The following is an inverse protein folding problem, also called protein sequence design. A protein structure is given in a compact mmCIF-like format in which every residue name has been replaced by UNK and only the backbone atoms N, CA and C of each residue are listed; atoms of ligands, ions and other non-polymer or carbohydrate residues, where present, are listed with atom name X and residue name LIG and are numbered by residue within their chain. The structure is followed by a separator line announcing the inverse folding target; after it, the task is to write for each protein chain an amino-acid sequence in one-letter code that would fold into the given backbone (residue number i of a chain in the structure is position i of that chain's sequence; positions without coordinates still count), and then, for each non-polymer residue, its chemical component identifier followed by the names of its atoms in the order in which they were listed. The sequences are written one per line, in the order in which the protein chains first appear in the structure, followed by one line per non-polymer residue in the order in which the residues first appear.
data_IF_933116739363
#
_entry.id   IF_933116739363
#
_cell.length_a   1.000
_cell.length_b   1.000
_cell.length_c   1.000
_cell.angle_alpha   90.00
_cell.angle_beta   90.00
_cell.angle_gamma   90.00
#
_symmetry.space_group_name_H-M   'P 1'
#
loop_
_entity.id
_entity.type
_entity.pdbx_description
1 polymer ?
#
# COMPACT_ATOMS: atom_id res chain seq x y z
N UNK A 1 -11.97 39.71 7.67
CA UNK A 1 -12.76 39.11 8.90
C UNK A 1 -13.68 38.51 7.96
N UNK A 2 -13.99 37.56 8.40
CA UNK A 2 -15.61 36.25 8.17
C UNK A 2 -16.37 36.57 9.05
N UNK A 3 -17.20 36.70 8.26
CA UNK A 3 -18.87 36.83 9.00
C UNK A 3 -20.10 36.29 8.09
N UNK A 4 -21.29 36.36 9.02
CA UNK A 4 -22.43 36.39 8.15
C UNK A 4 -23.16 37.76 8.34
N UNK A 5 -24.17 37.54 7.50
CA UNK A 5 -24.96 38.74 7.49
C UNK A 5 -26.28 38.01 7.18
N UNK A 6 -27.37 38.21 8.01
CA UNK A 6 -28.90 38.26 7.57
C UNK A 6 -29.75 39.25 7.15
N UNK A 7 -30.14 39.35 5.53
CA UNK A 7 -30.61 40.31 5.38
C UNK A 7 -32.03 40.16 5.73
N UNK A 8 -33.27 40.89 5.96
CA UNK A 8 -34.48 40.53 5.62
C UNK A 8 -35.02 41.76 5.02
N UNK A 9 -36.15 41.78 4.49
CA UNK A 9 -36.40 42.86 3.38
C UNK A 9 -35.70 43.34 2.75
N UNK A 10 -34.49 42.34 1.87
CA UNK A 10 -34.05 43.39 0.78
C UNK A 10 -34.43 43.41 -0.60
N UNK A 11 -33.76 43.42 -1.61
CA UNK A 11 -34.27 43.19 -2.66
C UNK A 11 -36.03 43.86 -3.30
N UNK A 12 -36.28 45.33 -2.64
CA UNK A 12 -37.15 45.81 -2.80
C UNK A 12 -38.52 45.24 -1.85
N UNK A 13 -37.92 44.76 -0.52
CA UNK A 13 -38.81 44.20 0.68
C UNK A 13 -39.64 42.58 0.72
N UNK A 14 -38.76 41.90 -0.45
CA UNK A 14 -39.41 40.61 -0.94
C UNK A 14 -38.81 39.38 -0.63
N UNK A 15 -37.75 39.50 0.24
CA UNK A 15 -36.82 38.55 0.65
C UNK A 15 -35.91 38.43 1.75
N UNK A 16 -35.52 37.10 2.31
CA UNK A 16 -34.50 37.19 2.98
C UNK A 16 -33.94 36.35 2.57
N UNK A 17 -32.44 36.44 3.11
CA UNK A 17 -31.20 35.57 2.89
C UNK A 17 -30.25 35.89 3.68
N UNK A 18 -29.01 34.37 4.03
CA UNK A 18 -28.06 35.00 5.33
C UNK A 18 -27.26 34.76 4.09
N UNK A 19 -25.90 35.44 4.23
CA UNK A 19 -24.15 35.41 3.42
C UNK A 19 -23.89 35.38 4.01
N UNK A 20 -22.88 34.14 3.68
CA UNK A 20 -21.41 33.98 4.32
C UNK A 20 -20.34 35.48 3.47
N UNK A 21 -19.62 36.26 4.24
CA UNK A 21 -18.67 37.19 4.13
C UNK A 21 -17.79 36.72 3.85
N UNK A 22 -16.58 36.07 2.92
CA UNK A 22 -15.24 35.96 3.15
C UNK A 22 -14.31 37.15 3.16
N UNK A 23 -13.19 37.49 3.87
CA UNK A 23 -12.81 38.52 3.58
C UNK A 23 -12.97 40.00 3.46
N UNK A 24 -14.09 40.18 3.33
CA UNK A 24 -14.75 41.40 2.83
C UNK A 24 -16.04 41.41 1.57
N UNK A 25 -15.81 40.31 1.06
CA UNK A 25 -16.46 39.58 -0.37
C UNK A 25 -17.58 39.02 -0.08
N UNK A 26 -18.60 39.11 -0.10
CA UNK A 26 -20.04 38.01 -0.45
C UNK A 26 -19.55 36.97 -1.20
N UNK A 27 -19.48 35.86 -1.14
CA UNK A 27 -19.58 34.83 -1.86
C UNK A 27 -20.93 34.61 -2.68
N UNK A 28 -20.82 35.06 -3.60
CA UNK A 28 -22.58 35.42 -5.01
C UNK A 28 -22.09 34.87 -5.99
N UNK A 29 -21.16 34.28 -5.96
CA UNK A 29 -20.13 33.59 -7.59
C UNK A 29 -19.35 32.10 -6.87
N UNK A 30 -20.33 31.24 -6.83
CA UNK A 30 -19.60 29.45 -6.82
C UNK A 30 -20.07 29.06 -5.66
N UNK A 31 -20.63 27.62 -5.96
CA UNK A 31 -20.93 26.92 -5.35
C UNK A 31 -21.29 27.05 -3.25
N UNK A 32 -22.32 27.75 -3.25
CA UNK A 32 -23.38 28.10 -2.20
C UNK A 32 -23.43 27.03 -1.84
N UNK A 33 -23.78 26.14 -0.69
CA UNK A 33 -24.21 25.72 0.37
C UNK A 33 -25.07 25.91 0.12
N UNK A 34 -25.98 25.01 0.04
CA UNK A 34 -27.81 25.03 0.24
C UNK A 34 -28.31 26.49 0.74
N UNK A 35 -28.85 27.70 -0.04
CA UNK A 35 -29.30 28.51 0.91
C UNK A 35 -31.03 28.18 0.44
N UNK A 36 -31.80 28.37 1.67
CA UNK A 36 -33.36 28.51 1.38
C UNK A 36 -33.73 29.57 1.65
N UNK A 37 -34.52 30.44 0.40
CA UNK A 37 -34.85 31.77 -0.33
C UNK A 37 -36.42 30.97 0.91
N UNK A 38 -37.20 31.77 0.95
CA UNK A 38 -38.22 31.81 1.83
C UNK A 38 -38.98 33.35 0.89
N UNK A 39 -39.64 33.10 -0.06
CA UNK A 39 -40.14 34.24 -1.10
C UNK A 39 -41.33 34.95 0.06
N UNK A 40 -41.76 36.31 -0.35
CA UNK A 40 -42.82 36.97 0.62
C UNK A 40 -42.41 37.58 1.98
N UNK A 41 -41.53 37.93 2.26
CA UNK A 41 -40.97 38.75 3.51
C UNK A 41 -41.39 39.91 3.32
N UNK A 42 -42.25 40.67 3.89
CA UNK A 42 -42.59 41.92 3.61
C UNK A 42 -42.45 42.54 5.29
N UNK A 43 -41.72 43.59 5.19
CA UNK A 43 -41.34 44.68 6.16
C UNK A 43 -42.23 46.10 5.85
N UNK A 44 -43.45 46.12 6.99
CA UNK A 44 -44.20 47.82 6.85
C UNK A 44 -43.48 48.51 7.58
N UNK A 45 -43.71 49.74 6.91
CA UNK A 45 -43.02 51.11 8.04
C UNK A 45 -43.78 50.97 8.98
N UNK A 46 -42.95 51.56 10.13
CA UNK A 46 -43.67 51.73 11.55
C UNK A 46 -44.14 50.58 12.26
N UNK A 47 -44.05 49.32 11.95
CA UNK A 47 -44.19 47.96 12.60
C UNK A 47 -42.98 47.39 13.27
N UNK A 48 -43.39 46.81 14.43
CA UNK A 48 -41.57 46.04 15.20
C UNK A 48 -41.63 44.48 14.86
N UNK A 49 -40.92 43.92 14.75
CA UNK A 49 -40.79 42.73 14.23
C UNK A 49 -39.79 41.87 15.39
N UNK A 50 -40.30 41.41 15.78
CA UNK A 50 -38.99 40.16 16.56
C UNK A 50 -38.59 39.38 15.76
N UNK A 51 -36.69 39.50 15.48
CA UNK A 51 -36.09 38.44 14.98
C UNK A 51 -35.32 37.85 15.88
N UNK A 52 -35.48 36.39 15.56
CA UNK A 52 -34.42 35.50 16.16
C UNK A 52 -33.72 35.14 14.89
N UNK A 53 -32.48 34.77 15.49
CA UNK A 53 -31.10 34.50 14.59
C UNK A 53 -30.60 32.77 15.72
N UNK A 54 -31.07 31.84 15.37
CA UNK A 54 -30.38 30.55 15.67
C UNK A 54 -29.40 29.96 14.99
N UNK A 55 -28.07 29.74 16.01
CA UNK A 55 -27.05 29.46 15.36
C UNK A 55 -26.33 28.17 16.00
N UNK A 56 -26.16 27.25 15.08
CA UNK A 56 -26.14 25.50 15.70
C UNK A 56 -24.50 25.72 14.70
N UNK A 57 -23.94 24.21 14.92
CA UNK A 57 -22.43 24.06 14.39
C UNK A 57 -22.44 23.69 13.04
N UNK A 58 -23.91 23.36 12.28
CA UNK A 58 -23.90 23.13 11.09
C UNK A 58 -25.06 24.45 10.35
N UNK A 59 -25.84 25.09 10.99
CA UNK A 59 -26.67 25.93 10.03
C UNK A 59 -26.74 26.78 10.99
N UNK A 60 -27.18 27.97 10.38
CA UNK A 60 -27.85 29.36 11.00
C UNK A 60 -29.62 29.34 10.21
N UNK A 61 -30.13 29.39 11.42
CA UNK A 61 -31.27 30.20 10.67
C UNK A 61 -32.40 31.41 11.17
N UNK A 62 -32.77 32.10 10.91
CA UNK A 62 -33.44 33.01 11.26
C UNK A 62 -35.22 32.64 10.56
N UNK A 63 -35.83 33.39 11.72
CA UNK A 63 -37.44 33.82 11.95
C UNK A 63 -37.28 35.00 12.38
N UNK A 64 -38.69 35.72 11.97
CA UNK A 64 -39.14 36.96 11.75
C UNK A 64 -40.80 36.68 12.16
N UNK A 65 -41.03 37.32 13.25
CA UNK A 65 -41.74 37.23 14.54
C UNK A 65 -42.31 35.50 14.83
N UNK A 66 -41.36 34.68 15.42
CA UNK A 66 -41.85 33.73 15.52
C UNK A 66 -41.73 32.69 13.97
N UNK A 67 -41.95 33.14 13.06
CA UNK A 67 -42.27 32.07 12.07
C UNK A 67 -40.32 32.52 11.07
N UNK A 68 -40.30 30.97 10.51
CA UNK A 68 -39.34 30.24 9.32
C UNK A 68 -38.88 31.45 8.41
N UNK A 69 -38.10 31.90 8.01
CA UNK A 69 -37.86 32.95 7.00
C UNK A 69 -36.52 32.59 5.78
N UNK A 70 -35.54 31.87 6.69
CA UNK A 70 -34.63 31.21 6.03
C UNK A 70 -33.39 30.94 6.71
N UNK A 71 -32.61 29.69 5.90
CA UNK A 71 -31.17 29.07 6.53
C UNK A 71 -30.15 29.05 5.61
N UNK A 72 -29.55 28.71 6.27
CA UNK A 72 -27.72 28.58 5.84
C UNK A 72 -27.12 27.54 6.29
N UNK A 73 -26.97 26.28 5.76
CA UNK A 73 -26.06 25.59 6.05
C UNK A 73 -24.38 26.26 6.13
N UNK A 74 -23.64 26.06 7.38
CA UNK A 74 -22.26 26.11 7.03
C UNK A 74 -21.52 24.81 6.13
N UNK A 75 -20.54 25.39 5.19
CA UNK A 75 -19.97 23.99 4.74
C UNK A 75 -19.24 23.98 6.09
N UNK A 76 -19.25 22.36 6.04
CA UNK A 76 -17.81 21.46 7.11
C UNK A 76 -16.86 22.34 6.63
N UNK A 77 -16.34 23.09 7.71
CA UNK A 77 -15.26 23.09 7.80
C UNK A 77 -13.90 21.77 7.96
N UNK A 78 -13.99 21.37 7.01
CA UNK A 78 -12.89 21.07 7.00
C UNK A 78 -11.73 21.08 7.56
N UNK A 79 -10.86 20.16 8.47
CA UNK A 79 -9.63 20.22 9.28
C UNK A 79 -8.43 20.62 8.09
N UNK A 80 -7.26 20.75 8.39
CA UNK A 80 -6.81 21.00 7.22
C UNK A 80 -5.86 19.80 6.92
N UNK A 81 -6.15 18.79 7.44
CA UNK A 81 -5.29 17.20 6.97
C UNK A 81 -6.79 16.72 6.46
N UNK A 82 -6.69 16.36 4.87
CA UNK A 82 -7.54 15.65 4.58
C UNK A 82 -6.99 13.93 4.05
N UNK A 83 -7.68 12.98 4.05
CA UNK A 83 -7.32 11.59 4.27
C UNK A 83 -8.53 10.92 3.09
N UNK A 84 -8.29 10.16 2.33
CA UNK A 84 -8.88 8.63 2.16
C UNK A 84 -8.08 7.58 1.91
N UNK A 85 -8.71 6.37 1.85
CA UNK A 85 -8.17 4.67 1.69
C UNK A 85 -8.93 4.03 0.63
N UNK A 86 -8.68 3.44 -0.16
CA UNK A 86 -8.91 2.52 -0.78
C UNK A 86 -8.25 1.19 -1.15
N UNK A 87 -9.18 0.10 -0.97
CA UNK A 87 -8.20 -1.44 -0.94
C UNK A 87 -8.54 -1.67 -2.50
N UNK A 88 -7.15 -1.84 -2.31
CA UNK A 88 -6.68 -2.74 -4.10
C UNK A 88 -7.01 -3.95 -4.45
N UNK A 89 -7.96 -4.87 -4.80
CA UNK A 89 -8.64 -6.33 -4.92
C UNK A 89 -7.50 -6.56 -5.49
N UNK A 90 -6.88 -6.37 -6.78
CA UNK A 90 -5.96 -6.61 -7.56
C UNK A 90 -5.09 -7.34 -6.84
N UNK A 91 -3.77 -5.98 -5.78
CA UNK A 91 -2.67 -6.19 -5.28
C UNK A 91 -2.63 -6.41 -4.14
N UNK A 92 -3.80 -6.48 -3.40
CA UNK A 92 -4.13 -6.77 -2.13
C UNK A 92 -3.51 -5.22 -0.90
N UNK A 93 -3.63 -4.28 -1.59
CA UNK A 93 -2.73 -3.05 -1.15
C UNK A 93 -3.69 -2.22 -0.51
N UNK A 94 -3.48 -1.65 0.51
CA UNK A 94 -4.05 -0.64 1.00
C UNK A 94 -3.80 0.74 1.19
N UNK A 95 -4.58 1.06 0.07
CA UNK A 95 -3.92 2.40 -0.32
C UNK A 95 -4.04 3.89 0.37
N UNK A 96 -3.46 4.46 0.62
CA UNK A 96 -4.22 5.92 1.86
C UNK A 96 -3.23 6.88 1.25
N UNK A 97 -4.31 8.01 1.23
CA UNK A 97 -4.09 9.20 0.14
C UNK A 97 -4.31 10.34 1.17
N UNK A 98 -2.88 11.48 1.38
CA UNK A 98 -3.25 12.09 2.78
C UNK A 98 -2.75 13.14 1.86
N UNK A 99 -3.84 14.33 2.13
CA UNK A 99 -3.57 15.61 1.77
C UNK A 99 -3.33 17.11 2.89
N UNK A 100 -2.16 17.38 3.14
CA UNK A 100 -1.61 18.65 4.47
C UNK A 100 -1.91 20.09 3.58
N UNK A 101 -2.37 20.46 4.46
CA UNK A 101 -2.80 22.14 4.16
C UNK A 101 -2.13 23.02 4.74
N UNK A 102 -1.07 22.29 5.96
CA UNK A 102 -1.13 23.50 6.66
C UNK A 102 0.59 23.53 6.13
N UNK A 103 1.19 24.67 6.42
CA UNK A 103 2.88 24.93 6.39
C UNK A 103 3.13 24.94 7.51
N UNK A 104 2.83 23.59 7.93
CA UNK A 104 3.93 22.71 8.97
C UNK A 104 3.77 21.39 8.78
N UNK A 105 4.65 20.53 9.31
CA UNK A 105 4.68 19.09 9.07
C UNK A 105 3.85 18.05 10.05
N UNK A 106 2.65 17.51 10.02
CA UNK A 106 1.73 17.38 10.77
C UNK A 106 1.90 15.50 11.15
N UNK A 107 1.58 15.48 12.22
CA UNK A 107 2.15 13.47 12.42
C UNK A 107 0.32 13.21 12.82
N UNK A 108 0.45 12.08 11.73
CA UNK A 108 -0.83 11.37 11.93
C UNK A 108 -0.89 10.36 12.33
N UNK A 109 -2.06 9.78 13.21
CA UNK A 109 -2.22 8.56 13.46
C UNK A 109 -2.88 7.36 12.62
N UNK A 110 -2.28 6.65 11.84
CA UNK A 110 -2.89 5.61 10.81
C UNK A 110 -3.26 4.51 11.71
N UNK A 111 -4.67 3.81 11.32
CA UNK A 111 -4.98 2.55 11.49
C UNK A 111 -5.63 2.02 10.88
N UNK A 112 -5.03 1.01 10.68
CA UNK A 112 -5.58 -0.11 9.71
C UNK A 112 -6.37 -1.23 10.10
N UNK A 113 -7.61 -1.23 10.22
CA UNK A 113 -8.85 -2.15 10.42
C UNK A 113 -8.86 -3.15 9.36
N UNK A 114 -9.70 -4.00 9.61
CA UNK A 114 -9.90 -5.26 8.61
C UNK A 114 -8.81 -6.21 7.90
N UNK A 115 -7.69 -5.52 7.66
CA UNK A 115 -6.76 -5.77 6.81
C UNK A 115 -5.56 -6.30 7.86
N UNK A 116 -4.67 -6.84 7.51
CA UNK A 116 -3.37 -6.58 8.20
C UNK A 116 -2.43 -6.34 7.37
N UNK A 117 -1.06 -5.38 7.50
CA UNK A 117 -0.48 -4.99 7.39
C UNK A 117 0.98 -5.70 7.40
N UNK A 118 1.59 -6.54 6.62
CA UNK A 118 2.56 -7.41 6.01
C UNK A 118 4.22 -7.26 6.33
N UNK A 119 4.13 -5.92 5.63
CA UNK A 119 5.48 -5.02 5.25
C UNK A 119 5.62 -4.25 6.06
N UNK A 120 6.53 -4.17 7.01
CA UNK A 120 6.93 -2.57 7.91
C UNK A 120 7.79 -1.59 7.14
N UNK A 121 7.89 -1.71 5.62
CA UNK A 121 7.94 -0.95 4.65
C UNK A 121 6.76 -0.48 3.88
N UNK A 122 6.60 0.30 3.29
CA UNK A 122 5.24 0.85 2.97
C UNK A 122 5.82 2.00 1.42
N UNK A 123 5.69 1.76 0.26
CA UNK A 123 5.57 3.02 -1.03
C UNK A 123 5.31 4.15 -0.64
N UNK A 124 5.67 5.20 -0.41
CA UNK A 124 5.42 6.46 -0.36
C UNK A 124 5.48 7.18 -1.46
N UNK A 125 4.53 7.57 -2.61
CA UNK A 125 4.98 8.93 -2.96
C UNK A 125 4.49 10.12 -2.58
N UNK A 126 5.34 11.06 -2.49
CA UNK A 126 5.08 12.47 -2.20
C UNK A 126 5.67 14.02 -2.89
N UNK A 127 4.03 14.33 -3.41
CA UNK A 127 4.31 16.00 -3.49
C UNK A 127 4.26 17.14 -2.51
N UNK A 128 5.48 17.68 -2.51
CA UNK A 128 5.34 18.46 -1.59
C UNK A 128 6.31 20.08 -2.06
N UNK A 129 5.57 21.41 -1.60
CA UNK A 129 6.51 22.45 -2.04
C UNK A 129 5.62 23.75 -1.49
N UNK A 130 6.38 24.74 -1.76
CA UNK A 130 5.64 26.12 -1.54
C UNK A 130 4.69 26.31 -2.77
N UNK A 131 3.44 26.83 -1.96
CA UNK A 131 1.77 26.64 -2.79
C UNK A 131 1.87 27.48 -4.00
N UNK A 132 3.08 28.39 -3.54
CA UNK A 132 3.00 29.14 -5.18
C UNK A 132 3.62 28.90 -6.59
N UNK A 133 4.37 27.29 -6.15
CA UNK A 133 4.83 26.73 -7.51
C UNK A 133 4.02 26.05 -8.61
N UNK A 134 4.29 26.17 -10.01
CA UNK A 134 3.80 26.03 -10.84
C UNK A 134 4.58 25.02 -11.85
N UNK A 135 4.09 23.86 -12.56
CA UNK A 135 5.24 23.46 -13.40
C UNK A 135 4.28 24.32 -14.64
N UNK A 136 5.82 24.47 -15.24
CA UNK A 136 5.47 25.63 -16.51
C UNK A 136 6.30 25.04 -17.63
N UNK A 137 5.60 25.39 -18.83
CA UNK A 137 6.60 24.81 -20.38
C UNK A 137 8.17 25.55 -20.07
N UNK A 138 8.36 26.36 -19.59
CA UNK A 138 9.90 26.88 -18.85
C UNK A 138 10.47 26.14 -17.76
N UNK A 139 9.54 25.70 -17.04
CA UNK A 139 9.95 24.78 -15.13
C UNK A 139 8.89 23.60 -15.24
N UNK A 140 9.07 22.36 -16.47
CA UNK A 140 8.44 21.17 -16.14
C UNK A 140 8.59 20.63 -14.37
N UNK A 141 9.78 20.57 -13.77
CA UNK A 141 9.79 20.08 -13.03
C UNK A 141 10.09 20.90 -11.44
N UNK A 142 9.33 22.30 -11.98
CA UNK A 142 8.89 23.08 -10.49
C UNK A 142 8.44 22.00 -8.57
N UNK A 143 7.42 21.09 -9.32
CA UNK A 143 6.97 20.28 -8.52
C UNK A 143 6.75 19.20 -9.57
N UNK A 144 7.44 18.15 -8.31
CA UNK A 144 7.66 16.47 -8.89
C UNK A 144 7.57 15.17 -7.66
N UNK A 145 6.35 14.52 -8.08
CA UNK A 145 6.20 13.56 -7.13
C UNK A 145 7.68 12.90 -6.43
N UNK A 146 7.82 12.50 -5.59
CA UNK A 146 9.26 11.93 -4.95
C UNK A 146 8.59 10.52 -4.52
N UNK A 147 9.47 9.28 -4.64
CA UNK A 147 9.53 8.18 -3.57
C UNK A 147 10.49 8.20 -2.73
N UNK A 148 9.30 7.80 -1.80
CA UNK A 148 10.52 7.74 -0.72
C UNK A 148 9.90 6.47 0.30
N UNK A 149 10.00 5.44 1.42
CA UNK A 149 9.94 4.70 1.77
C UNK A 149 10.08 4.93 3.54
N UNK A 150 8.78 4.45 3.80
CA UNK A 150 8.16 4.31 5.32
C UNK A 150 8.78 3.50 5.72
N UNK A 151 9.54 3.31 6.80
CA UNK A 151 9.92 1.99 7.46
C UNK A 151 9.33 1.25 8.81
N UNK A 152 8.37 2.05 8.92
CA UNK A 152 7.11 2.21 10.38
C UNK A 152 5.76 1.73 10.42
N UNK A 153 5.67 0.94 9.04
CA UNK A 153 4.39 0.33 8.48
C UNK A 153 3.81 -0.46 9.24
N UNK A 154 2.47 -0.29 9.57
CA UNK A 154 2.18 -1.59 10.66
C UNK A 154 0.30 -1.53 10.60
N UNK A 155 -0.38 -2.14 11.40
CA UNK A 155 -1.74 -1.80 11.63
C UNK A 155 -1.96 -0.31 12.32
N UNK A 156 -0.95 -0.16 13.15
CA UNK A 156 -1.03 1.27 13.97
C UNK A 156 0.59 1.97 13.91
N UNK A 157 0.57 2.83 13.33
CA UNK A 157 1.75 3.62 13.10
C UNK A 157 1.16 5.15 12.85
N UNK A 158 2.40 5.82 13.17
CA UNK A 158 2.51 7.67 12.72
C UNK A 158 3.12 7.77 11.45
N UNK A 159 2.74 8.79 10.70
CA UNK A 159 2.56 9.33 9.43
C UNK A 159 3.39 10.61 9.44
N UNK A 160 4.40 11.02 9.45
CA UNK A 160 4.65 12.88 9.45
C UNK A 160 4.27 13.06 8.01
N UNK A 161 3.29 13.95 7.61
CA UNK A 161 3.05 14.13 6.85
C UNK A 161 3.50 15.75 6.09
N UNK A 162 4.14 15.81 5.34
CA UNK A 162 5.32 17.25 4.86
C UNK A 162 4.05 18.05 4.92
N UNK A 163 4.67 19.72 5.27
CA UNK A 163 4.34 20.39 4.86
C UNK A 163 3.84 20.95 3.52
N UNK A 164 2.31 21.55 3.59
CA UNK A 164 1.90 21.50 1.84
C UNK A 164 2.11 20.63 0.78
N UNK A 165 1.50 19.35 1.27
CA UNK A 165 1.97 18.14 0.79
C UNK A 165 0.40 17.22 0.46
N UNK A 166 0.42 16.41 -0.76
CA UNK A 166 -0.05 15.20 -1.07
C UNK A 166 0.70 14.28 -1.18
N UNK A 167 0.21 13.12 0.05
CA UNK A 167 1.00 11.63 0.02
C UNK A 167 -0.36 10.42 -0.55
N UNK A 168 0.84 9.90 -1.28
CA UNK A 168 0.13 8.61 -1.58
C UNK A 168 1.01 7.33 -0.79
N UNK A 169 0.05 6.53 -0.04
CA UNK A 169 1.08 5.45 0.89
C UNK A 169 0.29 4.35 0.60
N UNK A 170 1.16 3.19 0.33
CA UNK A 170 0.63 2.18 -0.25
C UNK A 170 1.29 0.76 0.79
N UNK A 171 0.31 0.54 1.46
CA UNK A 171 0.49 -0.70 2.25
C UNK A 171 0.46 -1.80 1.59
N UNK A 172 1.44 -2.72 2.13
CA UNK A 172 0.98 -4.28 1.54
C UNK A 172 0.28 -4.95 2.83
N UNK A 173 -0.87 -5.61 2.82
CA UNK A 173 -1.75 -6.07 3.48
C UNK A 173 -1.67 -7.64 2.97
N UNK A 174 -1.97 -8.69 4.00
CA UNK A 174 -1.73 -9.99 3.95
C UNK A 174 -3.50 -10.74 2.69
N UNK A 175 -3.72 -9.71 2.37
CA UNK A 175 -5.52 -10.03 1.90
C UNK A 175 -5.62 -10.12 0.18
N UNK A 176 -4.40 -9.00 -0.29
CA UNK A 176 -3.99 -9.79 -1.77
C UNK A 176 -4.00 -11.33 -2.42
N UNK A 177 -5.54 -10.95 -3.10
CA UNK A 177 -5.87 -12.78 -3.50
C UNK A 177 -4.47 -13.64 -3.96
N UNK A 178 -3.96 -14.53 -2.63
CA UNK A 178 -3.11 -15.19 -3.23
C UNK A 178 -2.57 -15.45 -4.33
N UNK A 179 -2.11 -15.02 -5.31
CA UNK A 179 -1.67 -15.85 -7.08
C UNK A 179 -1.58 -16.87 -6.48
N UNK A 180 -2.06 -18.05 -7.31
CA UNK A 180 -1.28 -18.96 -8.04
C UNK A 180 0.19 -18.64 -8.65
N UNK A 181 1.47 -19.16 -7.48
CA UNK A 181 2.28 -19.41 -8.25
C UNK A 181 3.33 -19.92 -8.45
N UNK A 182 3.07 -21.33 -7.87
CA UNK A 182 3.75 -22.55 -8.14
C UNK A 182 2.42 -23.53 -8.73
N UNK A 183 2.66 -24.28 -9.53
CA UNK A 183 1.82 -25.66 -9.89
C UNK A 183 3.02 -27.10 -9.60
N UNK A 184 1.63 -28.17 -10.00
CA UNK A 184 2.03 -29.61 -10.04
C UNK A 184 2.62 -29.66 -11.36
N UNK A 185 3.48 -31.22 -11.26
CA UNK A 185 3.91 -31.76 -12.27
C UNK A 185 2.17 -32.18 -13.27
N UNK A 186 2.40 -32.55 -14.31
CA UNK A 186 1.88 -33.17 -15.17
C UNK A 186 1.09 -34.30 -14.78
N UNK A 187 1.31 -35.47 -13.94
CA UNK A 187 1.78 -36.72 -13.26
C UNK A 187 0.71 -36.31 -12.02
N UNK A 188 0.11 -35.59 -12.01
CA UNK A 188 -0.66 -34.82 -10.56
C UNK A 188 0.22 -34.92 -9.48
N UNK A 189 1.28 -34.78 -9.51
CA UNK A 189 2.22 -34.56 -8.07
C UNK A 189 2.75 -33.33 -7.63
N UNK A 190 2.68 -32.85 -6.77
CA UNK A 190 3.41 -31.64 -5.97
C UNK A 190 5.19 -32.07 -5.87
N UNK A 191 5.43 -33.03 -5.28
CA UNK A 191 6.50 -33.92 -5.02
C UNK A 191 7.11 -32.54 -3.81
N UNK A 192 6.79 -32.41 -2.64
CA UNK A 192 7.15 -31.67 -1.58
C UNK A 192 8.08 -31.41 -1.18
N UNK A 193 8.29 -32.75 -1.33
CA UNK A 193 9.70 -33.30 -0.14
C UNK A 193 10.97 -33.27 -1.20
N UNK A 194 11.03 -32.49 -2.59
CA UNK A 194 11.62 -32.63 -3.71
C UNK A 194 12.64 -31.28 -3.56
N UNK A 195 13.51 -31.00 -4.33
CA UNK A 195 14.57 -30.31 -3.94
C UNK A 195 13.73 -29.07 -5.27
N UNK A 196 14.22 -27.89 -5.20
CA UNK A 196 13.71 -26.94 -6.02
C UNK A 196 14.91 -26.21 -6.70
N UNK A 197 14.81 -26.19 -8.58
CA UNK A 197 15.65 -25.52 -8.84
C UNK A 197 15.78 -23.81 -8.79
N UNK A 198 17.04 -23.57 -9.39
CA UNK A 198 17.21 -21.84 -9.44
C UNK A 198 16.36 -21.14 -10.43
N UNK A 199 16.20 -21.79 -11.40
CA UNK A 199 15.00 -21.66 -12.72
C UNK A 199 13.55 -21.76 -11.84
N UNK A 200 13.58 -22.98 -11.22
CA UNK A 200 11.97 -22.69 -10.60
C UNK A 200 11.67 -21.39 -9.85
N UNK A 201 12.97 -21.32 -9.22
CA UNK A 201 12.53 -20.08 -7.78
C UNK A 201 12.63 -18.87 -8.31
N UNK A 202 13.09 -18.82 -9.71
CA UNK A 202 12.89 -17.56 -10.58
C UNK A 202 11.84 -17.26 -11.49
N UNK A 203 11.22 -18.07 -11.89
CA UNK A 203 9.64 -18.33 -11.91
C UNK A 203 8.60 -18.19 -10.74
N UNK A 204 8.94 -18.89 -9.71
CA UNK A 204 7.87 -18.15 -8.63
C UNK A 204 8.35 -16.60 -8.30
N UNK A 205 9.29 -16.56 -8.34
CA UNK A 205 9.73 -14.58 -7.98
C UNK A 205 8.77 -13.96 -9.07
N UNK A 206 8.94 -14.29 -10.13
CA UNK A 206 8.52 -13.33 -11.58
C UNK A 206 7.10 -13.53 -11.30
N UNK A 207 6.14 -14.62 -11.12
CA UNK A 207 4.64 -15.34 -11.26
C UNK A 207 4.02 -14.45 -9.77
N UNK A 208 4.88 -14.14 -8.76
CA UNK A 208 4.75 -13.39 -7.57
C UNK A 208 4.66 -11.86 -7.74
N UNK A 209 5.42 -11.60 -8.88
CA UNK A 209 5.34 -10.20 -8.41
C UNK A 209 4.24 -9.55 -9.94
N UNK A 210 4.04 -7.85 -9.14
CA UNK A 210 2.49 -7.61 -9.71
C UNK A 210 3.11 -7.02 -11.11
N UNK A 211 4.57 -6.58 -10.95
CA UNK A 211 5.02 -5.99 -12.77
C UNK A 211 5.63 -6.80 -13.00
N UNK A 212 5.56 -7.68 -13.21
CA UNK A 212 5.39 -9.02 -14.42
C UNK A 212 4.67 -9.03 -15.59
N UNK A 213 5.01 -8.73 -16.52
CA UNK A 213 4.22 -8.79 -17.75
C UNK A 213 4.88 -9.89 -18.53
N UNK A 214 4.17 -11.11 -18.79
CA UNK A 214 4.33 -12.33 -19.78
C UNK A 214 4.48 -11.92 -21.05
N UNK A 215 3.66 -11.45 -21.71
CA UNK A 215 4.23 -10.74 -23.01
C UNK A 215 5.71 -9.79 -22.88
N UNK A 216 5.94 -9.41 -22.18
CA UNK A 216 7.56 -8.53 -22.43
C UNK A 216 8.66 -9.80 -22.14
N UNK A 217 9.34 -9.56 -22.88
CA UNK A 217 10.71 -10.48 -22.72
C UNK A 217 11.73 -9.35 -22.29
N UNK A 218 12.22 -10.08 -21.12
CA UNK A 218 13.12 -9.69 -20.36
C UNK A 218 14.57 -10.19 -20.91
N UNK A 219 15.52 -9.72 -20.84
CA UNK A 219 16.38 -9.88 -21.35
C UNK A 219 17.21 -10.77 -20.40
N UNK A 220 18.75 -11.40 -20.37
CA UNK A 220 19.37 -11.62 -19.16
C UNK A 220 21.20 -11.69 -20.22
N UNK A 221 22.16 -11.27 -19.35
CA UNK A 221 23.17 -11.33 -19.77
C UNK A 221 24.33 -12.40 -19.07
N UNK A 222 23.20 -13.62 -18.79
CA UNK A 222 24.04 -15.03 -18.51
C UNK A 222 24.20 -16.02 -19.93
N UNK A 223 25.32 -16.82 -19.41
CA UNK A 223 26.29 -17.53 -20.92
C UNK A 223 25.40 -18.41 -21.00
N UNK A 224 24.89 -19.01 -20.79
CA UNK A 224 24.11 -20.51 -20.35
C UNK A 224 22.56 -20.16 -20.14
N UNK A 225 22.13 -19.02 -20.14
CA UNK A 225 20.37 -19.06 -20.55
C UNK A 225 19.87 -18.55 -22.16
N UNK A 226 19.92 -19.52 -22.48
CA UNK A 226 18.87 -19.44 -23.75
C UNK A 226 17.60 -18.75 -23.83
N UNK A 227 17.31 -17.81 -24.87
CA UNK A 227 16.04 -17.28 -25.07
C UNK A 227 14.82 -18.18 -25.49
N UNK A 228 15.38 -19.45 -25.81
CA UNK A 228 14.13 -20.60 -26.62
C UNK A 228 13.87 -21.28 -24.57
N UNK A 229 14.62 -21.02 -23.69
CA UNK A 229 14.12 -21.64 -22.56
C UNK A 229 12.58 -21.25 -21.56
N UNK A 230 11.87 -22.46 -21.05
CA UNK A 230 10.95 -22.04 -20.99
C UNK A 230 11.39 -20.75 -19.23
N UNK A 231 12.24 -20.81 -18.80
CA UNK A 231 12.42 -20.24 -17.49
C UNK A 231 13.44 -18.66 -18.34
N UNK A 232 13.80 -18.67 -19.36
CA UNK A 232 14.86 -17.39 -19.84
C UNK A 232 13.97 -16.39 -18.98
N UNK A 233 12.51 -15.42 -19.06
CA UNK A 233 11.91 -14.56 -19.35
C UNK A 233 11.91 -14.64 -17.92
N UNK A 234 11.46 -15.51 -17.22
CA UNK A 234 11.55 -15.45 -15.46
C UNK A 234 12.56 -14.92 -15.20
N UNK A 235 13.97 -15.34 -15.17
CA UNK A 235 15.03 -15.32 -15.11
C UNK A 235 15.50 -13.78 -15.61
N UNK A 236 15.32 -13.61 -16.57
CA UNK A 236 15.53 -12.05 -17.13
C UNK A 236 14.62 -10.72 -16.75
N UNK A 237 13.50 -11.04 -15.99
CA UNK A 237 12.67 -10.37 -14.89
C UNK A 237 13.77 -10.49 -13.75
N UNK A 238 14.05 -11.64 -13.23
CA UNK A 238 14.29 -11.13 -11.72
C UNK A 238 15.56 -10.81 -11.86
N UNK A 239 16.79 -10.89 -12.79
CA UNK A 239 17.83 -10.50 -13.07
C UNK A 239 17.79 -8.45 -13.31
N UNK A 240 16.75 -8.06 -14.14
CA UNK A 240 16.75 -6.79 -14.56
C UNK A 240 16.10 -6.15 -12.76
N UNK A 241 15.04 -7.00 -12.16
CA UNK A 241 15.10 -6.44 -10.63
C UNK A 241 16.20 -6.52 -9.86
N UNK A 242 17.20 -6.97 -9.94
CA UNK A 242 18.27 -7.77 -9.02
C UNK A 242 17.90 -8.42 -7.93
N UNK A 243 16.85 -9.59 -8.22
CA UNK A 243 16.60 -9.98 -6.97
C UNK A 243 17.63 -11.68 -7.15
N UNK A 244 18.16 -12.12 -8.61
CA UNK A 244 19.01 -13.19 -8.86
C UNK A 244 19.94 -12.32 -9.02
N UNK A 245 20.91 -13.35 -9.15
CA UNK A 245 22.39 -13.21 -9.52
C UNK A 245 23.21 -14.30 -10.23
N UNK A 246 23.94 -14.20 -11.14
CA UNK A 246 24.93 -15.16 -11.79
C UNK A 246 26.37 -15.49 -10.74
N UNK A 247 26.99 -17.05 -11.10
CA UNK A 247 27.95 -17.29 -10.77
C UNK A 247 28.84 -16.42 -11.07
N UNK A 248 30.35 -16.57 -10.63
CA UNK A 248 31.39 -15.96 -11.11
C UNK A 248 32.09 -16.61 -12.69
N UNK A 249 31.99 -15.75 -13.41
CA UNK A 249 32.39 -16.31 -15.08
C UNK A 249 30.94 -15.69 -15.66
N UNK A 250 29.73 -15.46 -15.61
CA UNK A 250 28.47 -15.26 -15.86
C UNK A 250 27.32 -16.27 -16.49
N UNK A 251 27.93 -17.65 -15.63
CA UNK A 251 26.27 -18.43 -16.02
C UNK A 251 25.33 -18.67 -14.88
N UNK A 252 24.39 -18.64 -15.15
CA UNK A 252 22.89 -18.60 -14.16
C UNK A 252 23.03 -20.69 -13.31
N UNK A 253 22.88 -20.72 -14.35
CA UNK A 253 22.79 -22.04 -13.52
C UNK A 253 21.71 -22.73 -13.36
N UNK A 254 20.77 -22.61 -14.15
CA UNK A 254 19.58 -22.68 -14.30
C UNK A 254 18.64 -24.13 -13.53
N UNK A 255 19.78 -25.11 -13.90
CA UNK A 255 18.86 -26.95 -13.54
C UNK A 255 19.45 -27.07 -11.91
N UNK A 256 20.23 -26.20 -11.56
CA UNK A 256 21.13 -26.77 -9.92
C UNK A 256 19.50 -26.46 -8.84
N UNK A 257 19.87 -27.67 -8.02
CA UNK A 257 19.05 -26.81 -7.29
C UNK A 257 19.89 -25.77 -6.20
N UNK A 258 18.62 -24.80 -6.01
CA UNK A 258 19.13 -23.53 -5.30
C UNK A 258 19.44 -23.97 -3.55
N UNK A 259 20.19 -23.16 -2.82
CA UNK A 259 20.71 -23.86 -1.70
C UNK A 259 19.71 -22.78 -1.07
N UNK A 260 19.52 -22.79 0.73
CA UNK A 260 19.00 -21.97 1.85
C UNK A 260 19.33 -20.79 1.65
N UNK A 261 21.14 -20.72 1.42
CA UNK A 261 21.94 -19.43 1.60
C UNK A 261 21.39 -18.40 0.77
N UNK A 262 21.50 -18.97 -0.79
CA UNK A 262 20.71 -18.37 -2.21
C UNK A 262 19.42 -17.80 -2.19
N UNK A 263 18.37 -18.86 -1.58
CA UNK A 263 16.88 -18.78 -1.49
C UNK A 263 16.80 -17.53 -0.40
N UNK A 264 17.67 -17.38 0.82
CA UNK A 264 17.65 -16.39 1.74
C UNK A 264 17.87 -15.07 1.08
N UNK A 265 18.77 -14.79 0.66
CA UNK A 265 18.93 -13.77 -0.41
C UNK A 265 18.42 -13.30 -1.33
N UNK A 266 18.11 -14.41 -1.87
CA UNK A 266 16.25 -13.49 -3.23
C UNK A 266 15.19 -13.12 -2.37
N UNK A 267 14.73 -14.05 -1.61
CA UNK A 267 13.76 -13.70 -0.77
C UNK A 267 13.74 -12.16 0.18
N UNK A 268 14.60 -11.95 0.53
CA UNK A 268 15.00 -10.33 1.33
C UNK A 268 15.28 -9.72 0.55
N UNK A 269 15.81 -9.92 -0.98
CA UNK A 269 15.65 -8.71 -1.63
C UNK A 269 14.46 -8.18 -2.40
N UNK A 270 13.45 -10.06 -2.80
CA UNK A 270 12.11 -9.64 -3.08
C UNK A 270 11.29 -8.92 -2.06
N UNK A 271 11.52 -8.98 -0.84
CA UNK A 271 10.72 -8.56 0.03
C UNK A 271 11.09 -7.09 0.71
N UNK A 272 12.61 -6.62 -0.24
CA UNK A 272 13.01 -5.63 0.63
C UNK A 272 12.93 -5.42 2.06
N UNK A 273 13.60 -6.67 2.60
CA UNK A 273 14.16 -7.15 4.04
C UNK A 273 15.80 -6.46 3.99
N UNK A 274 15.93 -5.38 5.21
CA UNK A 274 17.38 -5.00 5.39
C UNK A 274 17.91 -5.56 6.48
N UNK A 275 18.88 -6.23 6.34
CA UNK A 275 19.36 -6.93 7.32
C UNK A 275 20.41 -6.03 7.59
N UNK A 276 20.79 -5.68 9.17
CA UNK A 276 21.90 -4.73 9.94
C UNK A 276 22.25 -5.65 10.90
N UNK A 277 23.72 -5.64 10.37
CA UNK A 277 24.53 -7.10 10.94
C UNK A 277 24.44 -8.50 10.92
N UNK A 278 25.41 -8.65 11.78
CA UNK A 278 25.47 -10.06 11.50
C UNK A 278 24.65 -11.30 12.14
N UNK A 279 24.37 -12.52 11.65
CA UNK A 279 23.50 -13.50 12.11
C UNK A 279 23.97 -13.98 12.98
N UNK A 280 23.19 -13.91 14.46
CA UNK A 280 24.05 -14.67 15.46
C UNK A 280 23.14 -15.69 16.10
N UNK A 281 21.94 -16.00 15.32
CA UNK A 281 20.62 -16.76 15.82
C UNK A 281 20.97 -18.40 15.80
N UNK A 282 21.89 -18.50 14.61
CA UNK A 282 22.50 -19.87 13.42
C UNK A 282 24.07 -20.25 14.48
N UNK A 283 24.05 -21.24 14.69
CA UNK A 283 25.59 -21.88 15.04
C UNK A 283 26.84 -22.06 13.40
N UNK A 284 25.94 -22.41 12.57
CA UNK A 284 26.30 -22.50 11.48
C UNK A 284 26.38 -21.73 10.16
N UNK A 285 26.01 -20.26 10.27
CA UNK A 285 26.42 -18.99 9.58
C UNK A 285 26.88 -18.34 9.96
N UNK A 286 28.31 -18.83 9.54
CA UNK A 286 29.52 -17.60 9.98
C UNK A 286 29.51 -15.98 9.78
N UNK A 287 29.93 -15.02 10.82
CA UNK A 287 30.23 -13.57 10.63
C UNK A 287 30.12 -13.33 8.89
N UNK A 288 31.17 -13.70 8.10
CA UNK A 288 31.54 -13.33 7.01
C UNK A 288 31.53 -14.27 6.27
N UNK A 289 30.15 -15.28 6.32
CA UNK A 289 29.26 -15.52 4.91
C UNK A 289 28.46 -14.61 4.00
N UNK A 290 28.56 -14.91 2.98
CA UNK A 290 27.89 -13.93 2.00
C UNK A 290 26.42 -13.50 1.82
N UNK A 291 25.64 -14.67 2.59
CA UNK A 291 24.02 -14.27 3.02
C UNK A 291 23.64 -13.89 4.34
N UNK A 292 24.95 -13.87 5.50
CA UNK A 292 24.48 -13.65 6.83
C UNK A 292 23.16 -12.30 7.00
N UNK A 293 23.40 -11.51 6.48
CA UNK A 293 22.85 -10.06 6.43
C UNK A 293 21.23 -10.43 6.14
N UNK A 294 21.61 -11.35 5.16
CA UNK A 294 20.05 -11.77 4.80
C UNK A 294 19.33 -12.70 5.16
N UNK A 295 19.94 -13.29 5.99
CA UNK A 295 19.54 -14.72 6.62
C UNK A 295 18.85 -14.10 7.88
N UNK A 296 19.56 -12.85 8.89
CA UNK A 296 19.19 -12.14 9.88
C UNK A 296 18.21 -11.60 9.39
N UNK A 297 18.06 -10.91 8.52
CA UNK A 297 16.95 -10.32 7.61
C UNK A 297 15.56 -10.53 8.13
N UNK A 298 15.92 -11.96 7.32
CA UNK A 298 14.24 -12.95 7.81
C UNK A 298 13.74 -13.65 8.62
N UNK A 299 14.94 -13.85 9.31
CA UNK A 299 15.26 -14.20 11.12
C UNK A 299 14.46 -13.14 11.79
N UNK A 300 14.58 -11.85 11.57
CA UNK A 300 13.94 -10.67 12.36
C UNK A 300 12.38 -10.37 11.81
N UNK A 301 12.19 -10.58 10.88
CA UNK A 301 10.91 -10.78 10.14
C UNK A 301 10.32 -12.42 10.36
N UNK A 302 10.59 -13.02 10.95
CA UNK A 302 10.24 -14.41 11.41
C UNK A 302 9.69 -15.29 9.90
N UNK A 303 10.23 -14.96 8.88
CA UNK A 303 10.03 -15.91 7.78
C UNK A 303 10.74 -17.22 7.80
N UNK A 304 12.12 -17.16 8.74
CA UNK A 304 12.71 -18.29 8.60
C UNK A 304 13.06 -18.38 9.98
N UNK A 305 13.16 -19.70 10.71
CA UNK A 305 13.02 -20.14 12.63
C UNK A 305 14.40 -20.91 12.55
N UNK A 306 15.06 -21.53 11.03
CA UNK A 306 16.21 -22.57 11.60
C UNK A 306 15.56 -23.54 11.99
N UNK A 307 16.40 -24.87 12.07
CA UNK A 307 16.06 -25.73 12.49
C UNK A 307 16.27 -26.20 14.11
N UNK A 308 15.36 -26.88 14.72
CA UNK A 308 15.73 -27.38 16.13
C UNK A 308 16.94 -27.90 16.57
N UNK A 309 18.09 -28.14 16.03
CA UNK A 309 19.51 -28.53 16.23
C UNK A 309 20.07 -26.48 16.65
N UNK A 310 19.35 -25.69 16.36
CA UNK A 310 20.12 -24.19 16.17
C UNK A 310 20.62 -23.76 14.82
N UNK A 311 20.85 -24.64 13.89
CA UNK A 311 21.34 -24.68 12.50
C UNK A 311 20.33 -23.66 11.59
N UNK A 312 21.03 -23.17 10.61
CA UNK A 312 20.34 -22.76 9.55
C UNK A 312 20.12 -23.46 7.97
N UNK A 313 21.54 -24.41 8.28
CA UNK A 313 21.99 -24.83 6.87
C UNK A 313 21.82 -24.35 5.37
N UNK A 314 23.03 -23.09 5.93
CA UNK A 314 22.51 -22.21 4.49
C UNK A 314 23.24 -22.94 3.02
N UNK A 315 24.29 -23.99 3.16
CA UNK A 315 24.81 -24.61 1.56
C UNK A 315 23.59 -26.08 1.66
N UNK A 316 22.79 -26.42 2.36
CA UNK A 316 22.15 -27.28 1.76
C UNK A 316 20.93 -26.80 0.51
N UNK A 317 19.97 -27.95 -0.05
CA UNK A 317 19.09 -27.15 -1.01
C UNK A 317 18.09 -27.40 -0.26
N UNK A 318 16.87 -26.64 -1.31
CA UNK A 318 15.89 -26.24 -0.44
C UNK A 318 14.78 -27.01 -0.99
N UNK A 319 13.80 -27.45 -0.45
CA UNK A 319 12.86 -28.53 -0.61
C UNK A 319 11.94 -27.22 -1.57
N UNK A 320 11.08 -28.52 -1.83
CA UNK A 320 9.70 -27.43 -2.66
C UNK A 320 8.50 -26.81 -1.81
N UNK A 321 8.57 -27.97 -0.63
CA UNK A 321 7.71 -27.44 0.46
C UNK A 321 8.20 -26.05 1.22
N UNK A 322 9.50 -26.56 1.50
CA UNK A 322 9.97 -25.23 2.20
C UNK A 322 10.21 -23.76 1.74
N UNK A 323 10.82 -24.15 0.36
CA UNK A 323 10.36 -22.34 -0.84
C UNK A 323 8.60 -22.13 -0.68
N UNK A 324 8.32 -22.62 -1.23
CA UNK A 324 6.98 -22.35 -0.71
C UNK A 324 6.25 -21.68 0.50
N UNK A 325 6.75 -22.47 1.83
CA UNK A 325 6.75 -22.09 3.08
C UNK A 325 7.72 -20.71 3.32
N UNK A 326 8.60 -20.32 2.61
CA UNK A 326 9.07 -18.99 2.81
C UNK A 326 8.48 -18.28 2.22
N UNK A 327 8.23 -18.45 1.06
CA UNK A 327 7.33 -17.21 -0.15
C UNK A 327 6.12 -16.89 0.53
N UNK A 328 5.13 -17.53 0.85
CA UNK A 328 3.97 -17.25 1.57
C UNK A 328 4.20 -16.75 2.83
N UNK A 329 5.13 -16.57 3.80
CA UNK A 329 5.47 -15.83 4.80
C UNK A 329 5.92 -14.40 3.96
N UNK A 330 6.95 -14.22 3.64
CA UNK A 330 7.61 -12.83 2.72
C UNK A 330 6.08 -12.19 1.93
N UNK A 331 5.40 -12.83 1.29
CA UNK A 331 3.83 -12.58 0.77
C UNK A 331 3.16 -12.02 1.73
N UNK A 332 2.91 -12.40 2.57
CA UNK A 332 2.17 -12.64 4.27
C UNK A 332 0.92 -13.18 3.64
N UNK A 333 0.81 -13.81 2.85
CA UNK A 333 -0.39 -14.72 2.21
C UNK A 333 -0.84 -15.22 3.68
N UNK A 334 -2.44 -15.53 4.05
CA UNK A 334 -3.31 -16.10 4.37
C UNK A 334 -3.37 -17.76 4.36
N UNK A 335 -2.88 -18.19 5.15
CA UNK A 335 -3.11 -19.85 5.08
C UNK A 335 -4.72 -20.33 4.87
N UNK A 336 -4.59 -20.95 3.66
CA UNK A 336 -5.66 -21.87 3.12
C UNK A 336 -6.53 -22.72 4.53
N UNK A 337 -7.26 -22.33 4.58
CA UNK A 337 -7.91 -23.29 5.29
C UNK A 337 -9.10 -24.60 4.82
N UNK A 338 -8.91 -25.69 4.65
CA UNK A 338 -9.98 -26.37 4.03
C UNK A 338 -10.06 -26.41 2.36
N UNK A 339 -8.92 -26.41 1.97
CA UNK A 339 -8.20 -26.13 0.72
C UNK A 339 -8.68 -27.57 -0.14
N UNK A 340 -9.45 -27.57 -0.83
CA UNK A 340 -8.97 -28.93 -1.65
C UNK A 340 -7.50 -29.33 -2.72
N UNK A 341 -7.20 -30.76 -2.08
CA UNK A 341 -6.05 -31.13 -2.43
C UNK A 341 -6.26 -31.81 -3.81
N UNK A 342 -5.50 -31.28 -5.12
CA UNK A 342 -5.50 -31.63 -6.11
C UNK A 342 -4.62 -32.68 -6.23
N UNK A 343 -3.31 -32.91 -5.39
CA UNK A 343 -2.19 -33.90 -5.53
C UNK A 343 -2.43 -35.08 -4.72
N UNK A 344 -1.76 -36.17 -5.49
CA UNK A 344 -2.02 -37.56 -4.67
C UNK A 344 -0.68 -37.57 -3.81
N UNK A 345 0.44 -36.97 -4.03
CA UNK A 345 1.49 -36.95 -2.94
C UNK A 345 1.35 -36.08 -2.26
N UNK A 346 0.79 -35.40 -1.57
CA UNK A 346 0.58 -34.53 -0.47
C UNK A 346 -0.16 -35.31 0.38
N UNK A 347 0.20 -35.76 1.65
CA UNK A 347 -0.50 -35.44 2.80
C UNK A 347 -1.33 -34.73 3.79
N UNK A 348 -2.68 -35.01 3.63
CA UNK A 348 -3.25 -33.83 4.83
C UNK A 348 -2.15 -33.61 6.29
N UNK A 349 -1.39 -34.66 6.84
CA UNK A 349 -0.74 -34.48 7.33
C UNK A 349 0.86 -34.08 7.50
N UNK A 350 1.26 -33.56 5.73
CA UNK A 350 2.43 -32.91 5.52
C UNK A 350 2.70 -31.68 6.31
N UNK A 351 3.40 -31.15 7.06
CA UNK A 351 3.80 -30.27 7.68
C UNK A 351 3.45 -28.78 6.87
N UNK A 352 3.79 -29.18 5.84
CA UNK A 352 3.81 -27.93 5.01
C UNK A 352 2.40 -27.73 4.04
N UNK A 353 1.43 -29.03 4.25
CA UNK A 353 0.10 -28.85 3.45
C UNK A 353 -0.76 -27.47 3.61
N UNK A 354 -0.56 -26.87 4.20
CA UNK A 354 -1.92 -25.91 4.31
C UNK A 354 -0.45 -24.52 3.30
N UNK A 355 0.30 -24.55 3.41
CA UNK A 355 1.24 -23.94 2.75
C UNK A 355 1.49 -23.89 1.08
N UNK A 356 1.12 -25.29 1.07
CA UNK A 356 1.34 -25.58 -0.36
C UNK A 356 -0.12 -25.48 -0.87
N UNK A 357 -1.27 -25.60 -0.67
CA UNK A 357 -2.24 -25.48 -1.22
C UNK A 357 -2.92 -23.88 -0.89
N UNK A 358 -2.13 -22.42 -0.34
CA UNK A 358 -2.27 -21.46 -0.07
C UNK A 358 -1.25 -21.34 -1.75
N UNK A 359 -0.29 -22.02 -1.86
CA UNK A 359 0.56 -21.48 -3.11
C UNK A 359 0.17 -21.76 -4.51
N UNK A 360 -1.34 -22.76 -4.53
CA UNK A 360 -1.72 -23.52 -5.80
C UNK A 360 -2.93 -22.95 -5.80
N UNK A 361 -3.61 -22.70 -5.04
CA UNK A 361 -5.39 -22.52 -5.18
C UNK A 361 -5.19 -21.01 -5.67
N UNK A 362 -4.59 -20.04 -5.14
CA UNK A 362 -4.58 -18.56 -5.10
C UNK A 362 -5.88 -17.88 -4.21
N UNK A 363 -6.22 -17.25 -3.86
CA UNK A 363 -7.87 -16.38 -3.40
C UNK A 363 -8.07 -14.93 -3.95
#
# INVERSE_FOLDING_TARGET
MNYYRVNIGGWGNTTAKIQHIVNGVSSSSGNVAEQSYVGNVHINDNEWYDVTVEVTDDEIKAYLNDEFICSYKKPKEYGPVYSSSVYDEETGDVIVKVVNTMDSDVNIGMNVSGETVTSNIAKTTVMSGDTNLENSLDNKNAIVPKEIELTNASNNFTYNAPADSFSIIRLKTGNGGSKVYISGYEDGTFRPDSTITRAETAAIIARCSADFDENKMYASDFTDVSNNEWYANYVGYAAEKGYIHGYEGGPFKADIDITRGELAVILSKYGSFDGDGICTEFSDVPNDYYATEYIKALYDENIVSGYEDGTFKPDNSVTRAEAVTMMNKVLGNPIAENAENPFGDVSPNHWAYNQIMTAVQGK
#
